data_IF_972842450725
#
_entry.id   IF_972842450725
#
_cell.length_a   1.000
_cell.length_b   1.000
_cell.length_c   1.000
_cell.angle_alpha   90.00
_cell.angle_beta   90.00
_cell.angle_gamma   90.00
#
_symmetry.space_group_name_H-M   'P 1'
#
loop_
_entity.id
_entity.type
_entity.pdbx_description
1 polymer ?
#
# COMPACT_ATOMS: atom_id res chain seq x y z
N UNK A 1 -51.98 -14.62 5.21
CA UNK A 1 -50.74 -15.30 5.31
C UNK A 1 -49.94 -14.73 3.97
N UNK A 2 -48.57 -14.20 4.65
CA UNK A 2 -47.38 -13.48 3.59
C UNK A 2 -46.80 -12.93 4.38
N UNK A 3 -45.77 -13.31 5.20
CA UNK A 3 -44.49 -12.89 5.59
C UNK A 3 -43.26 -12.57 5.11
N UNK A 4 -43.38 -11.21 4.72
CA UNK A 4 -42.13 -10.28 4.64
C UNK A 4 -41.55 -10.37 5.32
N UNK A 5 -40.47 -10.93 4.83
CA UNK A 5 -38.72 -10.82 5.54
C UNK A 5 -38.20 -9.52 5.45
N UNK A 6 -37.80 -9.33 6.93
CA UNK A 6 -37.15 -7.90 7.21
C UNK A 6 -35.55 -8.13 7.00
N UNK A 7 -34.75 -8.02 6.16
CA UNK A 7 -33.64 -7.80 5.97
C UNK A 7 -33.08 -6.85 6.57
N UNK A 8 -32.35 -6.81 8.22
CA UNK A 8 -32.04 -5.91 9.10
C UNK A 8 -30.18 -6.06 8.65
N UNK A 9 -30.35 -4.36 8.02
CA UNK A 9 -29.00 -4.60 7.44
C UNK A 9 -28.36 -4.15 8.65
N UNK A 10 -27.65 -4.89 9.79
CA UNK A 10 -27.21 -3.89 11.02
C UNK A 10 -25.57 -3.40 10.34
N UNK A 11 -25.62 -1.76 10.69
CA UNK A 11 -24.14 -1.51 10.27
C UNK A 11 -23.88 -0.87 11.71
N UNK A 12 -23.20 -2.04 12.54
CA UNK A 12 -22.00 -1.62 13.44
C UNK A 12 -21.28 -0.45 13.14
N UNK A 13 -21.82 0.85 13.41
CA UNK A 13 -21.04 1.75 13.91
C UNK A 13 -20.39 1.97 14.90
N UNK A 14 -19.25 1.30 14.85
CA UNK A 14 -18.21 1.26 15.68
C UNK A 14 -17.53 3.25 16.30
N UNK A 15 -17.78 3.84 16.89
CA UNK A 15 -17.27 5.18 17.56
C UNK A 15 -15.72 5.65 17.02
N UNK A 16 -15.65 6.04 15.81
CA UNK A 16 -14.38 5.95 15.70
C UNK A 16 -14.41 7.43 16.33
N UNK A 17 -13.67 7.80 16.95
CA UNK A 17 -12.97 8.94 17.73
C UNK A 17 -12.64 10.07 16.54
N UNK A 18 -13.17 11.37 16.71
CA UNK A 18 -12.67 12.13 15.66
C UNK A 18 -11.10 12.33 15.11
N UNK A 19 -10.62 12.15 16.48
CA UNK A 19 -8.94 12.66 16.36
C UNK A 19 -8.15 11.21 15.45
N UNK A 20 -8.83 10.27 15.88
CA UNK A 20 -8.05 8.90 15.07
C UNK A 20 -8.80 8.80 13.48
N UNK A 21 -10.23 9.20 13.17
CA UNK A 21 -10.26 9.30 12.01
C UNK A 21 -9.84 10.35 10.82
N UNK A 22 -9.06 11.29 12.03
CA UNK A 22 -8.21 12.35 10.62
C UNK A 22 -6.88 11.49 10.42
N UNK A 23 -6.44 11.08 11.69
CA UNK A 23 -4.77 10.50 11.59
C UNK A 23 -4.31 9.07 11.00
N UNK A 24 -5.76 8.47 10.68
CA UNK A 24 -5.75 7.39 9.93
C UNK A 24 -7.05 7.31 8.46
N UNK A 25 -6.86 8.50 8.09
CA UNK A 25 -7.94 8.76 6.95
C UNK A 25 -7.62 7.71 6.05
N UNK A 26 -6.07 7.50 5.73
CA UNK A 26 -5.44 7.10 4.39
C UNK A 26 -5.49 5.44 4.52
N UNK A 27 -5.62 5.03 5.44
CA UNK A 27 -5.68 3.70 6.64
C UNK A 27 -7.16 2.83 6.50
N UNK A 28 -6.79 1.26 6.06
CA UNK A 28 -8.52 0.46 6.46
C UNK A 28 -7.69 -0.11 7.12
N UNK A 29 -8.59 -0.57 8.68
CA UNK A 29 -8.46 -2.02 9.84
C UNK A 29 -8.27 -2.99 8.90
N UNK A 30 -7.73 -3.71 9.04
CA UNK A 30 -6.98 -5.60 8.85
C UNK A 30 -7.28 -6.04 9.90
N UNK A 31 -7.56 -6.00 11.19
CA UNK A 31 -7.12 -7.03 12.16
C UNK A 31 -7.64 -6.15 13.22
N UNK A 32 -7.78 -7.21 14.62
CA UNK A 32 -8.07 -6.37 16.00
C UNK A 32 -8.33 -7.43 16.76
N UNK A 33 -7.65 -7.28 18.34
CA UNK A 33 -7.66 -8.21 19.18
C UNK A 33 -8.11 -6.80 20.16
N UNK A 34 -8.16 -7.97 21.62
CA UNK A 34 -8.64 -7.35 23.05
C UNK A 34 -7.60 -5.90 23.45
N UNK A 35 -6.20 -5.53 22.96
CA UNK A 35 -5.36 -4.81 23.04
C UNK A 35 -4.80 -3.70 21.97
N UNK A 36 -4.99 -4.02 20.84
CA UNK A 36 -4.80 -3.59 19.58
C UNK A 36 -5.41 -3.14 18.14
N UNK A 37 -5.34 -2.18 17.54
CA UNK A 37 -6.10 -2.20 15.91
C UNK A 37 -4.98 -2.19 15.12
N UNK A 38 -4.91 -3.41 13.94
CA UNK A 38 -3.92 -2.98 13.35
C UNK A 38 -4.27 -2.85 11.66
N UNK A 39 -3.80 -1.45 11.23
CA UNK A 39 -4.45 -0.56 9.71
C UNK A 39 -3.17 -0.86 8.92
N UNK A 40 -4.05 -0.61 7.61
CA UNK A 40 -2.90 -0.69 6.54
C UNK A 40 -3.34 0.46 5.38
N UNK A 41 -2.61 1.20 4.77
CA UNK A 41 -2.38 1.76 3.30
C UNK A 41 -2.51 1.17 2.55
N UNK A 42 -3.63 1.07 1.86
CA UNK A 42 -3.73 -0.07 0.87
C UNK A 42 -3.00 0.74 -0.40
N UNK A 43 -2.40 1.49 -0.72
CA UNK A 43 -1.53 2.69 -2.17
C UNK A 43 -0.41 2.06 -1.26
N UNK A 44 0.16 2.26 -0.14
CA UNK A 44 1.63 2.29 -0.19
C UNK A 44 1.67 0.81 1.10
N UNK A 45 1.19 0.29 1.43
CA UNK A 45 1.12 -0.49 2.04
C UNK A 45 1.93 -0.22 3.84
N UNK A 46 1.82 1.02 3.98
CA UNK A 46 2.45 1.03 4.94
C UNK A 46 1.49 0.69 6.36
N UNK A 47 1.51 0.29 7.78
CA UNK A 47 0.60 0.14 8.65
C UNK A 47 0.90 0.76 9.55
N UNK A 48 -0.43 0.59 10.45
CA UNK A 48 -0.10 1.12 11.22
C UNK A 48 -1.20 0.56 12.61
N UNK A 49 -0.36 0.80 14.37
CA UNK A 49 -1.19 0.04 15.08
C UNK A 49 -1.70 1.06 16.25
N UNK A 50 -3.22 0.92 16.59
CA UNK A 50 -3.55 1.97 17.34
C UNK A 50 -3.59 0.83 18.63
N UNK A 51 -2.84 2.02 19.86
CA UNK A 51 -2.86 0.76 21.47
C UNK A 51 -4.61 1.37 22.23
N UNK A 52 -5.61 0.61 22.36
CA UNK A 52 -6.73 0.63 22.78
C UNK A 52 -6.61 1.18 24.06
N UNK A 53 -5.58 0.95 24.94
CA UNK A 53 -4.99 1.41 26.15
C UNK A 53 -4.40 2.80 25.87
N UNK A 54 -3.54 3.29 25.39
CA UNK A 54 -2.53 4.45 25.48
C UNK A 54 -3.59 5.39 24.56
N UNK A 55 -4.23 5.00 23.74
CA UNK A 55 -5.02 5.83 22.55
C UNK A 55 -3.27 6.28 21.47
N UNK A 56 -2.39 5.60 21.54
CA UNK A 56 -1.19 5.97 20.71
C UNK A 56 -1.95 5.27 19.59
N UNK A 57 -0.62 5.89 18.18
CA UNK A 57 -0.78 5.12 17.36
C UNK A 57 0.74 5.03 17.09
N UNK A 58 1.05 3.76 16.73
CA UNK A 58 2.23 3.46 15.97
C UNK A 58 2.67 3.05 14.64
N UNK A 59 3.01 4.05 14.00
CA UNK A 59 3.84 3.96 12.25
C UNK A 59 4.81 3.22 11.86
N UNK A 60 4.78 2.37 10.74
CA UNK A 60 5.89 1.48 10.47
C UNK A 60 6.82 2.79 10.13
N UNK A 61 6.10 3.90 9.44
CA UNK A 61 6.85 4.61 8.52
C UNK A 61 7.02 6.31 9.05
N UNK A 62 7.93 7.31 8.92
CA UNK A 62 7.23 8.22 9.42
C UNK A 62 6.28 8.87 8.81
N UNK A 63 5.37 9.08 9.38
CA UNK A 63 3.77 10.40 9.11
C UNK A 63 4.29 11.48 8.75
N UNK A 64 3.13 12.17 8.02
CA UNK A 64 3.45 13.50 6.73
C UNK A 64 5.29 13.72 6.33
N UNK A 65 5.60 12.57 6.06
CA UNK A 65 7.17 12.76 5.52
C UNK A 65 7.43 14.33 4.50
N UNK A 66 6.01 14.23 3.92
CA UNK A 66 6.17 15.30 2.81
C UNK A 66 6.36 16.50 3.47
N UNK A 67 5.85 17.14 4.39
CA UNK A 67 5.77 18.03 5.14
C UNK A 67 7.15 18.30 6.79
N UNK A 68 7.31 17.63 6.95
CA UNK A 68 8.29 17.13 8.06
C UNK A 68 9.78 16.87 7.52
N UNK A 69 9.90 16.31 6.70
CA UNK A 69 11.03 15.87 6.27
C UNK A 69 12.30 17.12 5.31
N UNK A 70 13.24 17.35 6.11
CA UNK A 70 13.81 18.54 5.95
C UNK A 70 15.08 18.33 5.36
N UNK A 71 15.40 17.28 5.28
CA UNK A 71 16.96 16.57 4.67
C UNK A 71 17.03 15.88 3.64
N UNK A 72 16.49 14.39 4.18
CA UNK A 72 16.36 13.86 2.42
C UNK A 72 15.74 14.04 1.82
N UNK A 73 16.05 13.96 -0.08
CA UNK A 73 15.88 14.03 -1.46
C UNK A 73 15.56 13.43 -2.41
N UNK A 74 14.59 13.60 -3.09
CA UNK A 74 14.54 12.12 -4.28
C UNK A 74 13.98 11.14 -4.16
N UNK A 75 14.66 10.11 -4.43
CA UNK A 75 14.77 8.65 -3.85
C UNK A 75 14.94 8.25 -2.39
N UNK A 76 15.82 9.13 -1.98
CA UNK A 76 16.56 8.73 -0.77
C UNK A 76 15.11 9.39 0.33
N UNK A 77 14.23 10.54 -0.38
CA UNK A 77 13.29 10.70 0.41
C UNK A 77 11.82 9.87 0.60
N UNK A 78 11.81 9.81 -0.68
CA UNK A 78 10.86 8.51 -1.03
C UNK A 78 10.83 7.13 -0.59
N UNK A 79 12.35 6.46 -0.74
CA UNK A 79 12.35 5.72 0.58
C UNK A 79 11.98 5.54 1.84
N UNK A 80 11.76 6.36 2.52
CA UNK A 80 11.26 6.88 3.48
C UNK A 80 9.53 6.03 3.87
N UNK A 81 8.93 5.61 2.51
CA UNK A 81 8.04 4.95 2.74
C UNK A 81 8.15 3.73 2.28
N UNK A 82 9.27 2.94 2.30
CA UNK A 82 9.60 1.73 2.25
C UNK A 82 9.31 1.06 3.42
N UNK A 83 8.45 -0.09 3.31
CA UNK A 83 8.44 -1.62 4.55
C UNK A 83 9.56 -2.63 4.21
N UNK A 84 10.09 -2.49 3.19
CA UNK A 84 11.40 -3.65 2.92
C UNK A 84 12.26 -2.89 2.01
N UNK A 85 13.91 -2.96 2.14
CA UNK A 85 14.70 -2.94 1.39
C UNK A 85 16.06 -3.97 1.09
N UNK A 86 16.08 -4.28 -0.07
CA UNK A 86 17.06 -5.28 -0.56
C UNK A 86 18.14 -5.05 -1.30
N UNK A 87 19.29 -5.14 -1.15
CA UNK A 87 20.13 -4.71 -1.20
C UNK A 87 20.92 -6.72 -1.80
N UNK A 88 21.85 -6.46 -2.85
CA UNK A 88 22.25 -7.41 -3.77
C UNK A 88 23.19 -7.59 -4.27
N UNK A 89 24.41 -8.25 -5.38
CA UNK A 89 25.31 -7.78 -5.79
C UNK A 89 24.81 -8.97 -6.99
N UNK A 90 25.37 -7.97 -8.49
CA UNK A 90 25.18 -8.68 -9.35
C UNK A 90 26.43 -9.48 -9.56
N UNK A 91 26.33 -10.45 -10.33
CA UNK A 91 27.08 -11.21 -11.52
C UNK A 91 28.53 -10.76 -11.69
N UNK A 92 28.33 -9.24 -11.80
CA UNK A 92 29.71 -8.48 -12.33
C UNK A 92 30.45 -7.84 -10.90
N UNK A 93 29.72 -8.36 -10.04
CA UNK A 93 29.98 -7.58 -8.58
C UNK A 93 29.92 -5.99 -8.37
N UNK A 94 28.88 -5.18 -9.26
CA UNK A 94 27.88 -4.28 -8.52
C UNK A 94 27.01 -4.56 -7.80
N UNK A 95 27.13 -3.81 -6.37
CA UNK A 95 26.05 -3.59 -5.40
C UNK A 95 24.53 -2.96 -6.02
N UNK A 96 23.27 -3.56 -5.91
CA UNK A 96 21.81 -3.00 -6.20
C UNK A 96 21.20 -2.97 -4.79
N UNK A 97 20.79 -1.72 -4.93
CA UNK A 97 19.54 -1.61 -3.77
C UNK A 97 18.28 -0.97 -4.33
N UNK A 98 17.23 -1.93 -4.35
CA UNK A 98 16.12 -1.53 -4.69
C UNK A 98 14.98 -1.86 -2.83
N UNK A 99 13.61 -1.08 -3.25
CA UNK A 99 13.17 -0.93 -1.65
C UNK A 99 11.49 -0.50 -2.65
N UNK A 100 10.40 -1.13 -2.10
CA UNK A 100 9.26 -1.12 -2.42
C UNK A 100 8.60 -0.04 -3.12
N UNK A 101 8.82 1.50 -2.36
CA UNK A 101 8.07 2.82 -2.05
C UNK A 101 8.76 2.74 -3.66
N UNK A 102 9.99 2.58 -3.89
CA UNK A 102 10.81 3.60 -5.25
C UNK A 102 10.27 2.69 -6.40
N UNK A 103 10.53 0.95 -6.25
CA UNK A 103 10.52 0.11 -7.03
C UNK A 103 9.15 -0.79 -7.38
N UNK A 104 7.90 -0.46 -6.62
CA UNK A 104 6.41 -1.38 -6.28
C UNK A 104 5.69 -0.08 -6.63
N UNK A 105 5.37 0.41 -5.32
CA UNK A 105 4.12 1.62 -5.27
C UNK A 105 4.58 2.54 -6.20
N UNK A 106 5.48 3.23 -6.33
CA UNK A 106 5.22 4.76 -7.47
C UNK A 106 4.76 3.93 -9.04
N UNK A 107 5.05 2.48 -9.13
CA UNK A 107 4.95 1.88 -10.20
C UNK A 107 2.91 1.34 -10.16
N UNK A 108 2.17 1.47 -8.99
CA UNK A 108 1.42 1.04 -8.69
C UNK A 108 1.33 -0.41 -8.86
N UNK A 109 2.47 -1.31 -8.96
CA UNK A 109 2.51 -2.75 -8.74
C UNK A 109 2.31 -3.76 -7.01
N UNK A 110 1.65 -3.08 -6.93
CA UNK A 110 1.02 -3.73 -5.14
C UNK A 110 -0.41 -4.25 -5.65
N UNK A 111 0.01 -5.30 -4.86
CA UNK A 111 -1.30 -5.85 -4.48
C UNK A 111 -1.48 -6.43 -2.46
N UNK A 112 -2.41 -6.31 -2.31
CA UNK A 112 -3.29 -6.39 -0.73
C UNK A 112 -3.88 -7.30 -0.86
N UNK A 113 -4.28 -8.34 -0.16
CA UNK A 113 -4.72 -9.05 0.25
C UNK A 113 -5.28 -9.18 1.74
N UNK A 114 -6.33 -9.47 1.85
CA UNK A 114 -6.85 -9.57 3.52
C UNK A 114 -6.71 -10.79 3.63
N UNK A 115 -6.14 -11.24 4.51
CA UNK A 115 -6.08 -12.92 5.47
C UNK A 115 -6.63 -12.90 7.14
N UNK A 116 -6.93 -14.03 7.24
CA UNK A 116 -7.13 -13.74 8.88
C UNK A 116 -6.76 -13.57 9.46
N UNK A 117 -7.46 -12.64 10.40
CA UNK A 117 -6.53 -11.74 11.56
C UNK A 117 -5.27 -11.05 10.51
N UNK A 118 -5.08 -10.66 9.75
CA UNK A 118 -4.41 -9.71 8.93
C UNK A 118 -4.31 -9.25 7.67
N UNK A 119 -3.03 -9.12 7.01
CA UNK A 119 -2.97 -8.77 5.72
C UNK A 119 -1.86 -9.12 5.40
N UNK A 120 -2.25 -9.59 3.69
CA UNK A 120 -1.22 -10.11 2.95
C UNK A 120 -0.32 -9.07 1.92
N UNK A 121 0.76 -8.75 1.69
CA UNK A 121 0.86 -7.65 0.97
C UNK A 121 1.93 -8.37 -0.26
N UNK A 122 2.00 -8.42 -1.49
CA UNK A 122 2.67 -8.34 -2.44
C UNK A 122 3.01 -7.48 -3.68
N UNK A 123 5.14 -7.33 -3.09
CA UNK A 123 5.54 -6.27 -4.05
C UNK A 123 5.79 -7.27 -5.48
N UNK A 124 6.15 -6.17 -6.54
CA UNK A 124 6.39 -6.55 -8.24
C UNK A 124 7.74 -5.23 -7.76
N UNK A 125 8.87 -5.48 -7.28
CA UNK A 125 10.16 -5.28 -7.52
C UNK A 125 10.69 -4.42 -8.81
N UNK A 126 10.96 -3.57 -9.36
CA UNK A 126 11.27 -2.98 -10.75
C UNK A 126 10.02 -2.27 -11.49
N UNK A 127 10.54 -1.65 -12.75
CA UNK A 127 9.71 -1.70 -13.35
C UNK A 127 8.98 -2.80 -14.40
N UNK A 128 8.08 -3.55 -14.16
CA UNK A 128 7.69 -4.15 -14.86
C UNK A 128 7.49 -4.29 -16.63
N UNK A 129 6.87 -2.89 -16.70
CA UNK A 129 6.73 -2.06 -18.09
C UNK A 129 7.29 -1.16 -18.56
N UNK A 130 7.95 -0.91 -19.01
CA UNK A 130 9.18 0.40 -19.47
C UNK A 130 7.58 1.33 -20.61
N UNK A 131 7.65 2.17 -21.00
CA UNK A 131 6.75 3.30 -21.67
C UNK A 131 7.16 2.44 -22.91
N UNK A 132 7.70 2.34 -23.37
CA UNK A 132 8.36 1.41 -24.77
C UNK A 132 7.12 0.43 -24.87
N UNK A 133 6.60 -0.58 -23.57
CA UNK A 133 6.35 -1.77 -23.87
C UNK A 133 4.78 -1.77 -24.16
N UNK A 134 4.28 -0.26 -23.85
CA UNK A 134 2.69 -0.27 -24.17
C UNK A 134 2.38 -0.06 -25.64
N UNK A 135 3.76 -0.16 -26.42
CA UNK A 135 2.94 0.02 -27.79
C UNK A 135 3.28 -1.05 -28.07
N UNK A 136 2.60 -1.80 -29.47
CA UNK A 136 2.49 -3.04 -30.22
C UNK A 136 3.92 -2.98 -31.23
N UNK A 137 4.61 -3.70 -30.99
CA UNK A 137 6.12 -3.95 -31.71
C UNK A 137 5.69 -4.14 -33.35
N UNK A 138 4.49 -5.01 -33.77
CA UNK A 138 3.95 -5.32 -34.49
C UNK A 138 2.01 -5.07 -34.34
N UNK A 139 1.83 -4.65 -35.88
CA UNK A 139 0.35 -4.29 -36.53
C UNK A 139 -0.01 -5.77 -36.91
N UNK A 140 -1.31 -5.30 -36.91
CA UNK A 140 -1.79 -6.47 -38.00
C UNK A 140 -1.94 -5.90 -39.22
N UNK A 141 -1.85 -7.66 -40.02
CA UNK A 141 -1.50 -7.16 -41.67
C UNK A 141 -3.25 -6.20 -41.74
N UNK A 142 -3.85 -6.80 -41.40
CA UNK A 142 -5.03 -5.69 -41.91
C UNK A 142 -5.07 -3.99 -42.09
N UNK A 143 -4.31 -3.65 -40.72
CA UNK A 143 -4.18 -2.46 -40.06
C UNK A 143 -2.95 -1.72 -41.22
N UNK A 144 -1.93 -2.34 -41.24
CA UNK A 144 -0.87 -2.13 -42.50
C UNK A 144 -2.05 -1.95 -43.94
N UNK A 145 -2.67 -3.00 -43.99
CA UNK A 145 -3.26 -2.98 -45.52
C UNK A 145 -3.80 -1.80 -46.03
N UNK A 146 -4.38 -1.00 -44.38
CA UNK A 146 -5.39 0.03 -44.67
C UNK A 146 -4.99 1.56 -44.92
N UNK A 147 -3.87 1.49 -44.46
CA UNK A 147 -3.03 3.20 -44.91
C UNK A 147 -2.33 2.71 -46.30
#
# INVERSE_FOLDING_TARGET
>A
MKRSLIIILVILVFGVSSIQANALQDYEQVAQNEYLELYINPETAEIAVYDLATKEIWYSNPPNRDREEKVARGKSKERLGAQIILTYFTQVGAEITMDNYNDSVIYNQLDVTPIEQGVRVDFTLGEEWGQDSFVPNVMTEKRFEEE
#
